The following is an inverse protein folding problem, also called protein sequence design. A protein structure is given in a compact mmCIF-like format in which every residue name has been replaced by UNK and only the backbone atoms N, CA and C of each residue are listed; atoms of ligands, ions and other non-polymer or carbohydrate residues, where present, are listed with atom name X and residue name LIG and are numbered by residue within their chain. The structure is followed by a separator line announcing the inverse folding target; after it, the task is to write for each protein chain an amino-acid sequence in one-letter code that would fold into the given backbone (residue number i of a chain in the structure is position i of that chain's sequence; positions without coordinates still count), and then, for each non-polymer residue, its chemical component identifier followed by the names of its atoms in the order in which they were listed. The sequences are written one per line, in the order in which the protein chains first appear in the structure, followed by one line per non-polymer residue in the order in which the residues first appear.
data_IF_768542082397
#
_entry.id   IF_768542082397
#
_cell.length_a   1.000
_cell.length_b   1.000
_cell.length_c   1.000
_cell.angle_alpha   90.00
_cell.angle_beta   90.00
_cell.angle_gamma   90.00
#
_symmetry.space_group_name_H-M   'P 1'
#
loop_
_entity.id
_entity.type
_entity.pdbx_description
1 polymer ?
#
# COMPACT_ATOMS: atom_id res chain seq x y z
N UNK A 1 15.48 -3.62 18.10
CA UNK A 1 16.35 -3.33 16.66
C UNK A 1 15.93 -2.00 16.56
N UNK A 2 17.24 -1.10 16.13
CA UNK A 2 16.38 0.48 16.10
C UNK A 2 16.92 0.36 14.17
N UNK A 3 15.53 0.00 13.61
CA UNK A 3 16.08 0.47 12.15
C UNK A 3 17.10 1.44 11.58
N UNK A 4 17.10 1.10 10.33
CA UNK A 4 18.29 2.29 10.00
C UNK A 4 17.38 3.51 10.22
N UNK A 5 18.48 4.39 10.39
CA UNK A 5 18.05 6.16 10.69
C UNK A 5 16.94 6.54 9.59
N UNK A 6 15.70 7.00 9.30
CA UNK A 6 15.20 7.48 8.56
C UNK A 6 15.97 8.67 7.56
N UNK A 7 16.07 7.81 6.24
CA UNK A 7 16.51 9.06 5.35
C UNK A 7 16.35 10.91 4.99
N UNK A 8 16.80 11.71 5.31
CA UNK A 8 16.95 12.98 5.02
C UNK A 8 15.20 13.19 4.19
N UNK A 9 14.57 14.09 4.64
CA UNK A 9 13.13 14.21 3.78
C UNK A 9 13.33 14.45 2.63
N UNK A 10 14.36 14.82 2.01
CA UNK A 10 14.60 15.03 0.57
C UNK A 10 15.03 13.60 -0.67
N UNK A 11 15.89 12.92 0.41
CA UNK A 11 16.15 11.32 0.03
C UNK A 11 14.85 10.66 -0.16
N UNK A 12 13.56 10.85 0.77
CA UNK A 12 12.95 9.70 1.29
C UNK A 12 11.94 10.35 -0.21
N UNK A 13 11.84 11.09 -0.70
CA UNK A 13 10.42 11.21 -1.82
C UNK A 13 11.49 10.69 -2.97
N UNK A 14 12.44 11.20 -3.34
CA UNK A 14 13.16 10.80 -4.60
C UNK A 14 13.27 9.06 -4.38
N UNK A 15 13.47 8.34 -3.26
CA UNK A 15 13.26 6.96 -3.48
C UNK A 15 11.84 6.61 -2.93
N UNK A 16 10.80 7.06 -2.66
CA UNK A 16 9.61 6.70 -2.95
C UNK A 16 9.31 6.25 -4.42
N UNK A 17 9.70 7.38 -5.23
CA UNK A 17 9.35 7.37 -6.63
C UNK A 17 9.83 5.84 -7.23
N UNK A 18 11.00 5.50 -7.20
CA UNK A 18 11.38 4.33 -7.47
C UNK A 18 10.61 3.34 -7.27
N UNK A 19 9.59 3.34 -6.62
CA UNK A 19 8.74 2.06 -6.37
C UNK A 19 7.78 1.84 -7.07
N UNK A 20 7.35 3.19 -8.29
CA UNK A 20 6.55 3.15 -9.05
C UNK A 20 5.34 3.16 -8.27
N UNK A 21 3.95 2.77 -9.56
CA UNK A 21 2.76 2.78 -8.89
C UNK A 21 2.84 1.61 -8.27
N UNK A 22 2.17 1.81 -6.59
CA UNK A 22 1.87 0.57 -5.61
C UNK A 22 0.74 0.39 -5.30
N UNK A 23 0.13 -0.68 -5.62
CA UNK A 23 -1.17 -1.53 -4.92
C UNK A 23 -1.30 -1.62 -3.53
N UNK A 24 -1.46 -0.73 -2.57
CA UNK A 24 -2.16 -1.81 -1.51
C UNK A 24 -3.51 -2.73 -0.92
N UNK A 25 -3.34 -3.65 -0.58
CA UNK A 25 -4.20 -4.52 -0.83
C UNK A 25 -4.47 -5.10 0.45
N UNK A 26 -5.66 -4.74 0.52
CA UNK A 26 -6.11 -5.25 2.35
C UNK A 26 -7.73 -5.16 2.07
N UNK A 27 -8.29 -4.95 2.96
CA UNK A 27 -10.05 -5.90 3.50
C UNK A 27 -9.92 -7.24 3.60
N UNK A 28 -11.09 -7.24 2.42
CA UNK A 28 -11.11 -9.15 2.57
C UNK A 28 -12.18 -9.86 3.04
N UNK A 29 -12.66 -10.98 3.24
CA UNK A 29 -13.69 -11.54 3.35
C UNK A 29 -13.67 -12.22 4.83
N UNK A 30 -11.97 -12.70 5.84
CA UNK A 30 -11.99 -13.02 7.11
C UNK A 30 -12.92 -12.48 7.58
N UNK A 31 -12.68 -12.87 8.87
CA UNK A 31 -13.20 -12.32 10.28
C UNK A 31 -12.44 -11.16 10.56
N UNK A 32 -11.26 -10.72 9.97
CA UNK A 32 -9.92 -10.20 10.62
C UNK A 32 -10.37 -8.86 9.70
N UNK A 33 -11.62 -8.52 8.85
CA UNK A 33 -11.49 -7.81 7.47
C UNK A 33 -11.16 -6.30 8.52
N UNK A 34 -12.23 -5.92 9.38
CA UNK A 34 -11.57 -4.47 9.67
C UNK A 34 -10.09 -4.52 10.63
N UNK A 35 -9.80 -5.44 11.19
CA UNK A 35 -8.59 -5.04 10.98
C UNK A 35 -7.46 -4.69 9.81
N UNK A 36 -8.25 -5.67 9.02
CA UNK A 36 -7.09 -5.21 7.50
C UNK A 36 -7.39 -4.09 6.57
N UNK A 37 -8.85 -3.24 7.15
CA UNK A 37 -9.38 -1.87 6.72
C UNK A 37 -8.58 -0.66 7.37
N UNK A 38 -8.34 -1.51 8.65
CA UNK A 38 -8.06 -0.36 9.72
C UNK A 38 -6.15 -0.20 9.22
N UNK A 39 -5.17 -1.45 9.00
CA UNK A 39 -4.28 -1.53 8.66
C UNK A 39 -3.42 -1.07 7.55
N UNK A 40 -4.52 -1.30 6.27
CA UNK A 40 -4.84 -1.16 4.85
C UNK A 40 -4.70 0.35 5.20
N UNK A 41 -5.44 1.39 5.46
CA UNK A 41 -5.85 2.46 5.16
C UNK A 41 -4.37 3.46 6.02
N UNK A 42 -4.17 2.72 7.16
CA UNK A 42 -2.85 3.28 7.77
C UNK A 42 -1.30 3.32 6.64
N UNK A 43 -1.19 2.09 5.94
CA UNK A 43 -0.08 1.85 5.26
C UNK A 43 -0.41 2.72 3.81
N UNK A 44 -1.70 2.89 3.14
CA UNK A 44 -1.84 3.75 2.13
C UNK A 44 -1.83 5.31 2.49
N UNK A 45 -2.26 5.34 3.55
CA UNK A 45 -1.47 7.16 3.95
C UNK A 45 -0.02 7.48 4.00
N UNK A 46 0.56 6.57 4.80
CA UNK A 46 1.95 6.71 4.93
C UNK A 46 2.65 7.01 3.36
N UNK A 47 2.30 5.46 2.71
CA UNK A 47 3.21 5.68 1.45
C UNK A 47 2.34 7.21 0.70
N UNK A 48 1.03 7.61 0.51
CA UNK A 48 1.08 8.52 0.12
C UNK A 48 1.42 10.02 0.72
N UNK A 49 2.00 9.91 1.86
CA UNK A 49 2.22 10.88 2.65
C UNK A 49 4.04 10.97 2.09
N UNK A 50 4.78 10.17 2.03
CA UNK A 50 6.43 10.67 1.44
C UNK A 50 6.28 10.56 0.20
N UNK A 51 5.14 10.49 -0.84
CA UNK A 51 4.64 10.83 -2.15
C UNK A 51 5.21 9.77 -2.87
N UNK A 52 4.48 8.69 -2.72
CA UNK A 52 4.49 7.32 -3.39
C UNK A 52 3.05 7.41 -4.52
N UNK A 53 3.58 6.66 -5.69
CA UNK A 53 2.32 6.82 -6.65
C UNK A 53 1.26 5.19 -5.46
N UNK A 54 0.03 5.60 -4.95
CA UNK A 54 -0.35 4.58 -4.32
C UNK A 54 -2.06 4.63 -4.51
N UNK A 55 -2.23 3.42 -4.65
CA UNK A 55 -3.83 3.16 -4.78
C UNK A 55 -4.22 1.85 -3.63
N UNK A 56 -5.56 1.99 -3.33
CA UNK A 56 -5.96 1.16 -2.46
C UNK A 56 -6.92 0.08 -3.26
N UNK A 57 -6.75 -1.34 -3.06
CA UNK A 57 -7.68 -2.32 -3.32
C UNK A 57 -8.05 -3.19 -2.29
N UNK A 58 -9.54 -2.94 -1.99
CA UNK A 58 -10.41 -3.78 -1.22
C UNK A 58 -10.43 -5.53 -2.09
N UNK A 59 -10.07 -6.55 -1.54
CA UNK A 59 -10.04 -7.64 -2.00
C UNK A 59 -10.80 -8.46 -1.61
N UNK A 60 -12.15 -7.61 -2.66
CA UNK A 60 -13.60 -7.78 -3.15
C UNK A 60 -13.89 -9.06 -3.92
N UNK A 61 -14.96 -8.94 -4.42
CA UNK A 61 -15.34 -10.05 -5.27
C UNK A 61 -14.52 -10.06 -6.69
N UNK A 62 -14.19 -8.48 -7.24
CA UNK A 62 -13.74 -8.41 -8.22
C UNK A 62 -12.25 -7.86 -8.01
N UNK A 63 -11.47 -8.51 -7.20
CA UNK A 63 -10.30 -8.20 -6.64
C UNK A 63 -9.47 -8.52 -7.84
N UNK A 64 -9.20 -9.78 -8.98
CA UNK A 64 -8.19 -9.69 -10.27
C UNK A 64 -8.82 -8.93 -11.17
N UNK A 65 -9.89 -8.29 -11.50
CA UNK A 65 -10.00 -7.09 -12.23
C UNK A 65 -9.81 -6.34 -12.20
N UNK A 66 -10.06 -5.93 -10.28
CA UNK A 66 -9.58 -4.60 -10.34
C UNK A 66 -7.72 -4.41 -10.39
N UNK A 67 -7.17 -5.56 -9.66
CA UNK A 67 -5.22 -5.88 -10.38
C UNK A 67 -4.89 -5.43 -11.30
N UNK A 68 -5.88 -6.10 -12.50
CA UNK A 68 -5.78 -5.36 -13.66
C UNK A 68 -5.88 -4.01 -14.57
N UNK A 69 -6.87 -3.73 -13.89
CA UNK A 69 -7.37 -2.50 -14.41
C UNK A 69 -6.02 -1.41 -13.65
N UNK A 70 -5.82 -1.58 -12.55
CA UNK A 70 -4.56 -0.79 -12.15
C UNK A 70 -3.11 -0.55 -12.41
N UNK A 71 -2.71 -1.59 -12.96
CA UNK A 71 -1.52 -1.93 -13.92
C UNK A 71 -0.81 -1.16 -12.53
N UNK A 72 -0.63 -1.70 -11.78
CA UNK A 72 0.47 -1.54 -11.02
C UNK A 72 1.73 -2.00 -10.73
N UNK A 73 3.25 -1.47 -10.78
CA UNK A 73 4.19 -2.12 -10.23
C UNK A 73 4.82 -2.92 -9.24
N UNK A 74 3.98 -2.57 -8.59
CA UNK A 74 4.22 -3.62 -6.75
C UNK A 74 2.83 -3.79 -6.30
N UNK A 75 2.88 -4.76 -5.45
CA UNK A 75 1.74 -4.93 -4.60
C UNK A 75 2.02 -4.65 -3.30
N UNK A 76 1.42 -4.30 -2.31
CA UNK A 76 2.08 -4.18 -0.75
C UNK A 76 0.80 -5.40 -0.06
N UNK A 77 0.56 -6.26 0.31
CA UNK A 77 -0.28 -6.98 0.92
C UNK A 77 -0.65 -6.63 2.15
N UNK A 78 -1.77 -6.23 3.08
CA UNK A 78 -2.03 -6.11 3.77
C UNK A 78 -3.10 -6.32 4.51
N UNK A 79 -3.47 -7.86 3.89
CA UNK A 79 -4.62 -9.01 4.51
C UNK A 79 -4.18 -9.41 5.82
N UNK A 80 -5.64 -9.72 6.73
CA UNK A 80 -5.69 -10.40 7.69
C UNK A 80 -6.72 -11.33 7.52
#
# INVERSE_FOLDING_TARGET
MNGPPLAPASNLVARAALLGRVAVVYGGRSAEREVSLASGQRVLEGLAAIGTDVVGIDHGEDFVRSLLEVQQDRVFVMLH
#
